data_IF_033410099167
#
_entry.id   IF_033410099167
#
_cell.length_a   1.000
_cell.length_b   1.000
_cell.length_c   1.000
_cell.angle_alpha   90.00
_cell.angle_beta   90.00
_cell.angle_gamma   90.00
#
_symmetry.space_group_name_H-M   'P 1'
#
loop_
_entity.id
_entity.type
_entity.pdbx_description
1 polymer ?
#
# COMPACT_ATOMS: atom_id res chain seq x y z
N UNK A 1 1.20 -22.50 -0.24
CA UNK A 1 -0.42 -22.04 0.75
C UNK A 1 -0.33 -20.85 -0.36
N UNK A 2 -1.67 -21.29 -0.61
CA UNK A 2 -2.46 -20.26 -1.29
C UNK A 2 -3.06 -19.33 -0.33
N UNK A 3 -3.09 -18.30 0.11
CA UNK A 3 -3.94 -17.38 0.88
C UNK A 3 -4.94 -16.90 0.23
N UNK A 4 -6.13 -16.97 -0.01
CA UNK A 4 -7.14 -16.03 -0.35
C UNK A 4 -7.90 -15.67 0.65
N UNK A 5 -7.52 -13.96 0.40
CA UNK A 5 -8.16 -13.04 1.40
C UNK A 5 -9.80 -13.86 1.40
N UNK A 6 -10.15 -12.96 2.62
CA UNK A 6 -11.47 -12.72 2.95
C UNK A 6 -12.30 -12.23 1.78
N UNK A 7 -13.17 -12.16 1.27
CA UNK A 7 -14.11 -11.34 0.20
C UNK A 7 -14.31 -10.40 0.99
N UNK A 8 -15.32 -10.72 2.43
CA UNK A 8 -15.31 -9.35 3.81
C UNK A 8 -13.96 -8.49 3.62
N UNK A 9 -13.15 -8.73 3.90
CA UNK A 9 -11.98 -7.75 3.68
C UNK A 9 -11.65 -7.43 2.70
N UNK A 10 -11.88 -7.48 1.12
CA UNK A 10 -11.86 -6.55 0.10
C UNK A 10 -12.14 -5.31 -0.39
N UNK A 11 -11.70 -4.41 -0.57
CA UNK A 11 -12.56 -3.14 -0.97
C UNK A 11 -13.52 -3.02 -1.95
N UNK A 12 -14.45 -1.78 -1.27
CA UNK A 12 -15.91 -2.34 -2.03
C UNK A 12 -15.39 -1.83 -3.80
N UNK A 13 -15.97 -2.61 -4.81
CA UNK A 13 -15.71 -2.12 -6.49
C UNK A 13 -15.96 -0.67 -6.25
N UNK A 14 -14.78 -0.53 -7.06
CA UNK A 14 -14.26 1.13 -7.63
C UNK A 14 -13.61 1.91 -6.47
N UNK A 15 -13.87 1.55 -5.69
CA UNK A 15 -13.10 2.57 -4.31
C UNK A 15 -11.93 2.68 -4.69
N UNK A 16 -11.34 3.97 -4.58
CA UNK A 16 -10.56 4.45 -4.53
C UNK A 16 -9.36 4.20 -3.43
N UNK A 17 -8.23 3.61 -3.49
CA UNK A 17 -7.34 2.91 -2.34
C UNK A 17 -5.81 3.32 -2.63
N UNK A 18 -5.64 3.66 -1.39
CA UNK A 18 -3.87 3.52 -1.24
C UNK A 18 -3.68 1.71 -1.04
N UNK A 19 -2.64 1.53 -1.89
CA UNK A 19 -2.18 0.26 -1.26
C UNK A 19 -0.40 0.02 -1.40
N UNK A 20 0.15 -1.41 -0.98
CA UNK A 20 1.38 -1.50 -1.00
C UNK A 20 1.62 -2.82 -1.95
N UNK A 21 2.89 -2.78 -2.78
CA UNK A 21 3.06 -3.89 -3.27
C UNK A 21 4.14 -4.50 -2.84
N UNK A 22 4.30 -5.91 -2.99
CA UNK A 22 5.23 -6.59 -2.39
C UNK A 22 6.89 -6.20 -2.21
N UNK A 23 7.05 -5.86 -3.42
CA UNK A 23 8.69 -5.38 -3.58
C UNK A 23 8.91 -3.90 -3.19
N UNK A 24 7.67 -3.35 -2.69
CA UNK A 24 7.52 -1.90 -2.33
C UNK A 24 7.17 -1.51 -1.57
N UNK A 25 6.77 -2.81 -0.24
CA UNK A 25 6.48 -2.38 1.08
C UNK A 25 7.80 -2.42 1.79
N UNK A 26 8.70 -3.05 1.57
CA UNK A 26 10.34 -2.92 2.67
C UNK A 26 10.97 -1.69 2.15
N UNK A 27 10.21 -0.76 1.57
CA UNK A 27 10.78 0.55 1.36
C UNK A 27 9.43 2.12 2.24
N UNK A 28 8.69 1.23 2.69
CA UNK A 28 7.15 1.74 3.17
C UNK A 28 6.35 2.72 2.02
N UNK A 29 6.86 2.81 0.64
CA UNK A 29 5.83 3.24 -0.35
C UNK A 29 4.61 2.45 -0.77
N UNK A 30 3.85 3.52 -0.90
CA UNK A 30 2.49 3.51 -1.13
C UNK A 30 2.44 3.78 -2.31
N UNK A 31 1.36 3.50 -3.36
CA UNK A 31 0.63 3.89 -4.44
C UNK A 31 -0.91 3.85 -4.38
N UNK A 32 -1.70 4.94 -5.11
CA UNK A 32 -2.97 5.29 -5.27
C UNK A 32 -3.49 4.48 -6.62
N UNK A 33 -4.67 4.25 -6.41
CA UNK A 33 -5.17 3.33 -7.44
C UNK A 33 -6.90 3.23 -7.44
N UNK A 34 -7.23 2.30 -8.26
CA UNK A 34 -8.78 1.77 -7.99
C UNK A 34 -9.02 0.03 -8.30
N UNK A 35 -9.62 -0.94 -6.85
CA UNK A 35 -10.40 -1.37 -6.96
C UNK A 35 -11.35 -1.91 -8.14
N UNK A 36 -10.98 -3.18 -8.34
CA UNK A 36 -11.92 -3.75 -9.50
C UNK A 36 -12.44 -4.91 -8.91
N UNK A 37 -13.46 -4.96 -8.70
CA UNK A 37 -13.89 -6.57 -8.00
C UNK A 37 -14.14 -7.64 -8.85
N UNK A 38 -14.59 -7.12 -10.18
CA UNK A 38 -14.94 -7.85 -11.03
C UNK A 38 -13.59 -8.49 -11.56
N UNK A 39 -12.22 -8.12 -11.95
CA UNK A 39 -11.36 -8.30 -12.49
C UNK A 39 -10.37 -8.55 -11.23
N UNK A 40 -10.67 -8.39 -9.81
CA UNK A 40 -10.18 -8.50 -8.77
C UNK A 40 -8.25 -8.18 -8.71
N UNK A 41 -8.29 -7.01 -9.36
CA UNK A 41 -7.46 -6.07 -9.46
C UNK A 41 -7.57 -4.66 -9.09
N UNK A 42 -5.80 -4.28 -9.10
CA UNK A 42 -5.91 -2.95 -8.72
C UNK A 42 -5.27 -1.62 -9.76
N UNK A 43 -5.86 -0.59 -10.21
CA UNK A 43 -5.81 0.12 -11.37
C UNK A 43 -4.80 1.70 -11.21
N UNK A 44 -3.79 1.56 -11.09
CA UNK A 44 -2.84 2.62 -10.84
C UNK A 44 -2.56 3.27 -12.30
N UNK A 45 -3.23 4.83 -12.12
CA UNK A 45 -2.65 5.93 -13.34
C UNK A 45 -1.74 6.55 -13.44
N UNK A 46 -0.83 5.94 -14.04
CA UNK A 46 0.54 6.87 -14.50
C UNK A 46 0.00 8.47 -15.35
N UNK A 47 0.03 9.25 -14.47
CA UNK A 47 -0.02 10.84 -15.09
C UNK A 47 1.80 10.85 -15.88
N UNK A 48 1.78 10.19 -17.02
CA UNK A 48 3.04 10.37 -17.73
C UNK A 48 2.70 11.39 -18.36
N UNK A 49 3.38 12.61 -18.94
CA UNK A 49 2.86 14.33 -19.01
C UNK A 49 2.62 14.11 -20.47
N UNK A 50 2.32 13.30 -21.68
CA UNK A 50 1.94 13.57 -22.75
C UNK A 50 1.45 12.61 -23.34
N UNK A 51 -0.19 12.87 -23.57
CA UNK A 51 -1.34 11.99 -24.55
C UNK A 51 -1.45 10.91 -24.62
N UNK A 52 -1.66 10.20 -23.19
CA UNK A 52 -1.98 8.38 -23.29
C UNK A 52 -1.50 8.18 -21.63
N UNK A 53 -2.99 8.10 -21.10
CA UNK A 53 -3.30 7.68 -19.86
C UNK A 53 -2.70 6.03 -19.71
N UNK A 54 -1.19 5.84 -19.18
CA UNK A 54 -0.89 4.87 -18.81
C UNK A 54 -1.31 4.05 -17.82
N UNK A 55 -2.23 3.43 -17.34
CA UNK A 55 -2.86 2.44 -16.58
C UNK A 55 -1.72 1.15 -15.78
N UNK A 56 -1.21 1.10 -15.12
CA UNK A 56 -0.87 0.07 -14.55
C UNK A 56 -1.81 -1.26 -13.61
N UNK A 57 -1.64 -1.95 -13.79
CA UNK A 57 -2.76 -2.79 -13.66
C UNK A 57 -1.69 -3.75 -12.78
N UNK A 58 -2.25 -4.07 -11.16
CA UNK A 58 -1.44 -4.82 -10.13
C UNK A 58 -2.40 -6.25 -9.48
N UNK A 59 -2.14 -7.50 -9.46
CA UNK A 59 -2.90 -8.15 -8.68
C UNK A 59 -2.95 -8.42 -7.98
N UNK A 60 -4.53 -8.22 -7.18
CA UNK A 60 -4.86 -7.90 -5.73
C UNK A 60 -4.58 -9.37 -4.47
N UNK A 61 -3.80 -10.19 -5.62
CA UNK A 61 -3.67 -11.08 -4.61
C UNK A 61 -2.15 -11.69 -4.40
N UNK A 62 -1.06 -11.20 -5.94
CA UNK A 62 -0.07 -11.62 -5.61
C UNK A 62 1.18 -10.22 -5.74
N UNK A 63 0.33 -9.42 -6.13
CA UNK A 63 1.47 -7.78 -6.27
C UNK A 63 0.96 -6.73 -4.76
N UNK A 64 -0.49 -6.98 -4.22
CA UNK A 64 -0.25 -6.23 -3.11
C UNK A 64 -0.83 -6.78 -1.90
N UNK A 65 0.20 -6.16 -1.17
CA UNK A 65 0.12 -7.14 0.43
C UNK A 65 -0.48 -5.83 1.13
N UNK A 66 -1.08 -4.88 0.86
CA UNK A 66 -1.78 -3.94 1.67
C UNK A 66 -2.43 -2.73 1.26
N UNK A 67 -3.65 -2.62 1.63
CA UNK A 67 -4.61 -1.28 1.18
C UNK A 67 -4.99 -0.82 2.42
N UNK A 68 -5.49 0.40 1.70
CA UNK A 68 -6.47 1.85 2.76
C UNK A 68 -7.45 2.17 1.93
N UNK A 69 -8.62 2.47 2.53
CA UNK A 69 -9.61 3.52 2.19
C UNK A 69 -8.98 4.58 1.74
N UNK A 70 -8.63 5.34 0.19
CA UNK A 70 -8.37 6.21 -0.13
C UNK A 70 -9.27 7.50 -0.38
N UNK A 71 -8.79 8.75 -0.16
CA UNK A 71 -9.76 10.23 -0.76
C UNK A 71 -9.19 10.34 -2.34
N UNK A 72 -10.14 10.32 -3.00
CA UNK A 72 -9.77 10.73 -4.24
C UNK A 72 -9.31 12.12 -4.48
N UNK A 73 -9.80 13.07 -3.72
CA UNK A 73 -9.39 14.69 -3.27
C UNK A 73 -8.13 14.78 -2.41
N UNK A 74 -7.34 14.04 -1.53
CA UNK A 74 -6.43 13.97 -1.12
C UNK A 74 -5.40 14.64 -1.94
N UNK A 75 -3.99 15.32 -1.63
CA UNK A 75 -3.16 15.45 -2.68
C UNK A 75 -2.21 14.71 -1.42
N UNK A 76 -2.00 13.24 -1.28
CA UNK A 76 -0.99 12.78 -0.27
C UNK A 76 0.28 13.28 -0.61
N UNK A 77 0.47 14.37 0.31
CA UNK A 77 2.27 14.59 0.09
C UNK A 77 2.82 13.44 0.51
N UNK A 78 3.62 12.78 0.50
CA UNK A 78 4.36 11.51 0.34
C UNK A 78 5.42 12.67 0.02
N UNK A 79 6.46 12.31 1.65
CA UNK A 79 7.58 12.44 1.90
C UNK A 79 8.41 11.40 2.14
N UNK A 80 9.59 11.36 1.59
CA UNK A 80 10.62 9.83 2.10
C UNK A 80 11.05 10.60 3.71
N UNK A 81 10.92 9.26 4.30
CA UNK A 81 11.17 9.49 5.99
C UNK A 81 12.74 9.84 5.85
N UNK A 82 13.27 10.65 6.46
CA UNK A 82 14.27 11.29 6.86
C UNK A 82 15.35 10.09 7.96
N UNK A 83 16.22 10.21 7.47
CA UNK A 83 16.96 9.68 8.25
C UNK A 83 17.57 9.81 9.43
N UNK A 84 17.21 10.90 10.11
CA UNK A 84 16.40 11.04 11.63
C UNK A 84 15.36 10.32 12.01
N UNK A 85 14.14 10.50 11.55
CA UNK A 85 13.19 9.81 11.37
C UNK A 85 12.83 8.22 11.22
N UNK A 86 13.87 7.56 11.04
CA UNK A 86 13.88 6.35 10.41
C UNK A 86 14.81 5.65 12.27
N UNK A 87 15.69 6.32 12.17
CA UNK A 87 16.99 6.41 13.36
C UNK A 87 15.14 6.46 14.63
N UNK A 88 14.39 7.70 14.83
CA UNK A 88 13.46 7.41 15.74
C UNK A 88 12.56 6.09 16.04
N UNK A 89 11.70 5.81 14.81
CA UNK A 89 11.53 4.74 14.84
C UNK A 89 11.86 3.12 14.82
N UNK A 90 13.47 3.53 14.91
CA UNK A 90 13.72 2.07 15.10
C UNK A 90 14.53 1.94 16.51
N UNK A 91 14.45 2.89 17.07
CA UNK A 91 14.49 3.03 18.38
C UNK A 91 13.58 2.86 19.20
N UNK A 92 11.97 3.11 18.66
CA UNK A 92 10.64 2.94 18.92
C UNK A 92 10.45 1.32 19.46
N UNK A 93 10.90 0.74 17.69
CA UNK A 93 10.45 -0.87 17.73
C UNK A 93 11.57 -1.60 18.67
N UNK A 94 12.94 -1.20 19.16
CA UNK A 94 13.59 -1.68 19.89
C UNK A 94 13.27 -1.49 21.82
N UNK A 95 12.55 -0.52 22.02
CA UNK A 95 11.76 0.16 23.25
C UNK A 95 10.94 -1.03 23.88
N UNK A 96 10.00 -1.20 22.65
CA UNK A 96 8.44 -2.27 22.38
C UNK A 96 8.85 -3.04 22.43
N UNK A 97 10.01 -3.74 22.39
CA UNK A 97 10.50 -5.02 21.87
C UNK A 97 11.47 -5.79 23.64
N UNK A 98 11.68 -5.06 24.22
CA UNK A 98 12.13 -5.14 25.22
C UNK A 98 11.49 -5.77 26.27
N UNK A 99 9.77 -5.17 25.70
CA UNK A 99 9.09 -6.17 26.94
C UNK A 99 8.55 -6.93 27.11
N UNK A 100 9.34 -7.71 26.41
CA UNK A 100 8.37 -9.48 25.73
C UNK A 100 9.80 -10.71 26.40
N UNK A 101 10.56 -9.92 27.00
CA UNK A 101 10.97 -11.38 27.36
C UNK A 101 10.39 -11.27 28.87
N UNK A 102 9.71 -12.23 28.91
CA UNK A 102 9.07 -13.03 29.97
C UNK A 102 11.12 -13.96 31.09
N UNK A 103 11.17 -13.15 32.22
CA UNK A 103 11.88 -14.23 33.20
C UNK A 103 11.24 -15.67 33.05
#
# INVERSE_FOLDING_TARGET
MEINPDPDCLPADKQFIQFQISVEELYGKWRNGYYNAIEQAVYEQVNDDVNGESVIIHCIMADVVRWLPGDENQPVHWRNITAGELELVAAWSRLHNKKKTPN
#
